data_IF_400134847787
#
_entry.id   IF_400134847787
#
_cell.length_a   1.000
_cell.length_b   1.000
_cell.length_c   1.000
_cell.angle_alpha   90.00
_cell.angle_beta   90.00
_cell.angle_gamma   90.00
#
_symmetry.space_group_name_H-M   'P 1'
#
loop_
_entity.id
_entity.type
_entity.pdbx_description
1 polymer ?
#
# COMPACT_ATOMS: atom_id res chain seq x y z
N UNK A 1 14.41 5.80 7.00
CA UNK A 1 13.03 4.60 7.77
C UNK A 1 12.97 4.02 7.16
N UNK A 2 13.60 2.79 7.86
CA UNK A 2 13.20 1.13 6.97
C UNK A 2 12.52 0.61 7.67
N UNK A 3 11.34 -0.40 6.60
CA UNK A 3 10.55 -1.51 7.38
C UNK A 3 11.38 -3.01 7.63
N UNK A 4 11.52 -3.67 8.54
CA UNK A 4 12.34 -5.13 8.38
C UNK A 4 11.22 -6.08 9.08
N UNK A 5 10.72 -6.93 8.49
CA UNK A 5 10.01 -7.76 8.77
C UNK A 5 10.97 -8.95 10.08
N UNK A 6 9.99 -9.42 11.07
CA UNK A 6 11.29 -10.37 11.73
C UNK A 6 9.64 -10.99 12.73
N UNK A 7 10.03 -12.24 13.11
CA UNK A 7 8.65 -13.21 13.81
C UNK A 7 9.51 -13.04 15.40
N UNK A 8 8.45 -13.30 16.26
CA UNK A 8 8.76 -13.48 17.80
C UNK A 8 8.78 -14.90 18.36
N UNK A 9 9.90 -14.97 18.78
CA UNK A 9 10.49 -15.73 19.25
C UNK A 9 10.80 -15.79 21.13
N UNK A 10 10.12 -16.35 21.38
CA UNK A 10 10.68 -16.36 23.05
C UNK A 10 9.98 -15.11 24.00
N UNK A 11 9.03 -14.01 23.40
CA UNK A 11 8.67 -12.72 23.54
C UNK A 11 9.58 -11.88 22.85
N UNK A 12 10.60 -12.06 22.33
CA UNK A 12 11.25 -11.36 21.83
C UNK A 12 11.43 -11.21 20.14
N UNK A 13 11.08 -10.04 19.61
CA UNK A 13 11.61 -9.74 17.79
C UNK A 13 12.77 -10.70 17.52
N UNK A 14 12.32 -11.32 16.24
CA UNK A 14 14.16 -12.14 15.88
C UNK A 14 13.89 -11.58 13.92
N UNK A 15 14.82 -10.60 13.70
CA UNK A 15 14.82 -9.73 12.33
C UNK A 15 15.11 -11.31 11.38
N UNK A 16 14.61 -11.58 10.66
CA UNK A 16 15.01 -12.21 9.11
C UNK A 16 15.99 -11.75 8.67
N UNK A 17 17.26 -12.17 8.84
CA UNK A 17 18.50 -12.02 7.49
C UNK A 17 18.96 -10.88 8.01
N UNK A 18 18.43 -9.84 8.63
CA UNK A 18 18.98 -8.46 9.52
C UNK A 18 19.39 -8.07 10.31
N UNK A 19 20.66 -7.36 10.87
CA UNK A 19 21.37 -7.15 12.04
C UNK A 19 20.78 -5.54 12.27
N UNK A 20 20.11 -4.69 12.90
CA UNK A 20 20.32 -3.64 13.26
C UNK A 20 21.52 -2.58 14.20
N UNK A 21 22.05 -1.91 14.02
CA UNK A 21 23.04 -1.43 14.74
C UNK A 21 22.66 -1.22 15.95
N UNK A 22 23.54 -1.49 17.03
CA UNK A 22 23.30 -1.17 17.89
C UNK A 22 22.94 0.63 18.46
N UNK A 23 22.24 0.48 19.39
CA UNK A 23 21.17 1.80 20.26
C UNK A 23 20.60 1.98 19.29
N UNK A 24 19.81 1.94 17.81
CA UNK A 24 18.86 2.07 16.85
C UNK A 24 17.71 2.35 18.16
N UNK A 25 16.76 3.12 17.49
CA UNK A 25 15.38 3.43 18.07
C UNK A 25 14.51 3.25 17.11
N UNK A 26 14.03 1.67 17.69
CA UNK A 26 12.69 0.93 16.87
C UNK A 26 11.40 1.25 17.24
N UNK A 27 10.73 1.14 15.92
CA UNK A 27 8.85 1.03 16.36
C UNK A 27 8.72 -0.32 16.04
N UNK A 28 7.81 -1.00 16.37
CA UNK A 28 7.21 -2.46 16.64
C UNK A 28 6.16 -2.25 15.82
N UNK A 29 5.62 -2.67 15.03
CA UNK A 29 4.54 -2.97 14.50
C UNK A 29 3.91 -4.30 13.98
N UNK A 30 3.25 -5.29 14.85
CA UNK A 30 2.65 -6.49 14.73
C UNK A 30 1.55 -6.39 13.88
N UNK A 31 1.82 -7.26 12.55
CA UNK A 31 0.98 -8.03 11.69
C UNK A 31 0.22 -8.57 12.16
N UNK A 32 -0.80 -7.95 12.25
CA UNK A 32 -2.03 -9.76 12.99
C UNK A 32 -2.48 -9.63 11.50
N UNK A 33 -2.84 -11.27 11.42
CA UNK A 33 -3.34 -11.70 10.60
C UNK A 33 -4.57 -11.39 10.63
N UNK A 34 -4.98 -10.03 9.77
CA UNK A 34 -6.46 -9.69 9.24
C UNK A 34 -6.77 -10.75 8.25
N UNK A 35 -8.07 -11.59 8.27
CA UNK A 35 -8.72 -11.89 7.42
C UNK A 35 -8.24 -12.19 5.91
N UNK A 36 -8.16 -12.23 5.44
CA UNK A 36 -8.04 -11.67 3.90
C UNK A 36 -9.27 -10.91 3.53
N UNK A 37 -9.53 -10.38 3.16
CA UNK A 37 -10.41 -9.44 2.76
C UNK A 37 -11.06 -10.28 1.42
N UNK A 38 -11.83 -10.81 1.24
CA UNK A 38 -12.53 -11.83 -0.01
C UNK A 38 -13.70 -11.03 -0.28
N UNK A 39 -13.26 -10.64 -2.06
CA UNK A 39 -14.19 -9.99 -2.74
C UNK A 39 -14.88 -11.59 -3.40
N UNK A 40 -16.49 -11.13 -3.67
CA UNK A 40 -17.12 -11.34 -4.76
C UNK A 40 -16.35 -11.11 -6.24
N UNK A 41 -16.37 -12.65 -6.83
CA UNK A 41 -15.78 -12.46 -8.53
C UNK A 41 -15.83 -11.37 -9.12
N UNK A 42 -17.05 -10.51 -9.28
CA UNK A 42 -17.40 -9.23 -9.79
C UNK A 42 -16.86 -7.88 -9.07
N UNK A 43 -16.72 -8.10 -7.75
CA UNK A 43 -16.12 -6.78 -7.40
C UNK A 43 -14.68 -7.27 -7.54
N UNK A 44 -14.19 -8.25 -7.75
CA UNK A 44 -12.75 -8.36 -8.22
C UNK A 44 -11.90 -7.57 -9.17
N UNK A 45 -13.08 -8.38 -10.09
CA UNK A 45 -12.89 -7.99 -11.26
C UNK A 45 -13.02 -6.82 -11.95
N UNK A 46 -13.67 -5.65 -11.21
CA UNK A 46 -14.06 -4.38 -11.46
C UNK A 46 -12.84 -3.46 -10.74
N UNK A 47 -12.64 -4.29 -8.98
CA UNK A 47 -11.25 -3.46 -8.91
C UNK A 47 -9.76 -4.11 -9.60
N UNK A 48 -9.45 -4.44 -10.05
CA UNK A 48 -8.73 -5.33 -10.96
C UNK A 48 -8.88 -4.19 -12.23
N UNK A 49 -10.00 -4.13 -12.70
CA UNK A 49 -9.82 -3.20 -14.32
C UNK A 49 -9.71 -1.49 -13.74
N UNK A 50 -9.82 -1.36 -12.79
CA UNK A 50 -9.70 -0.12 -11.88
C UNK A 50 -8.50 0.15 -11.70
N UNK A 51 -7.44 -0.55 -11.13
CA UNK A 51 -6.07 -0.68 -10.84
C UNK A 51 -5.71 -0.50 -12.38
N UNK A 52 -5.76 -1.25 -13.36
CA UNK A 52 -5.43 -1.53 -14.58
C UNK A 52 -5.53 0.46 -15.13
N UNK A 53 -6.66 0.94 -15.05
CA UNK A 53 -6.49 2.23 -15.99
C UNK A 53 -5.93 3.03 -14.20
N UNK A 54 -5.80 3.21 -13.50
CA UNK A 54 -4.43 3.70 -13.08
C UNK A 54 -3.95 3.83 -13.24
N UNK A 55 -3.05 2.33 -13.48
CA UNK A 55 -1.47 1.85 -14.12
C UNK A 55 -1.34 2.72 -15.17
N UNK A 56 -2.40 2.85 -16.36
CA UNK A 56 -2.02 3.49 -17.73
C UNK A 56 -1.64 4.91 -17.72
N UNK A 57 -1.43 5.54 -16.52
CA UNK A 57 -1.08 7.43 -15.83
C UNK A 57 -2.11 8.09 -17.24
N UNK A 58 -3.07 7.54 -17.73
CA UNK A 58 -3.68 8.12 -18.94
C UNK A 58 -4.81 9.20 -18.00
N UNK A 59 -4.21 10.54 -17.76
CA UNK A 59 -4.75 11.62 -17.37
C UNK A 59 -4.72 12.81 -18.23
N UNK A 60 -5.32 13.63 -17.57
CA UNK A 60 -4.92 15.40 -18.43
C UNK A 60 -4.37 16.36 -17.09
N UNK A 61 -3.55 17.21 -17.50
CA UNK A 61 -3.26 18.36 -16.89
C UNK A 61 -3.94 18.94 -15.83
N UNK A 62 -4.00 19.19 -14.64
CA UNK A 62 -4.48 20.56 -13.94
C UNK A 62 -5.33 21.74 -15.01
N UNK A 63 -4.18 21.95 -15.70
CA UNK A 63 -4.71 23.44 -16.55
C UNK A 63 -5.94 22.68 -17.62
N UNK A 64 -5.90 21.52 -17.83
CA UNK A 64 -6.43 21.35 -18.66
C UNK A 64 -7.89 21.05 -18.59
N UNK A 65 -7.78 20.16 -17.31
CA UNK A 65 -9.07 20.00 -16.97
C UNK A 65 -9.83 21.31 -16.40
N UNK A 66 -9.15 22.03 -16.15
CA UNK A 66 -9.80 23.68 -15.51
C UNK A 66 -10.19 24.32 -17.10
N UNK A 67 -9.97 24.11 -17.50
CA UNK A 67 -10.23 24.23 -19.56
C UNK A 67 -11.58 23.59 -19.54
N UNK A 68 -11.51 22.43 -19.48
CA UNK A 68 -12.71 21.94 -19.70
C UNK A 68 -13.70 22.00 -19.07
N UNK A 69 -14.09 22.03 -17.60
CA UNK A 69 -14.83 22.68 -16.50
C UNK A 69 -15.35 23.64 -17.27
N UNK A 70 -14.53 24.95 -17.81
CA UNK A 70 -15.37 26.22 -17.87
C UNK A 70 -16.25 25.91 -19.05
N UNK A 71 -15.98 24.85 -19.95
CA UNK A 71 -17.22 25.10 -21.05
C UNK A 71 -18.74 24.65 -20.61
N UNK A 72 -18.98 23.96 -19.26
CA UNK A 72 -20.04 23.69 -19.02
C UNK A 72 -20.54 24.62 -17.57
N UNK A 73 -19.78 25.51 -17.25
CA UNK A 73 -20.19 26.70 -16.46
C UNK A 73 -20.35 28.35 -17.40
#
# INVERSE_FOLDING_TARGET
MEVVKGTVVGGKVVLDGKSLPEGTEVAVFVAREESAVRLPPHLQRELESALEEADREDGISAEELIAELRKYG
#
